data_IF_274483998303
#
_entry.id   IF_274483998303
#
_cell.length_a   1.000
_cell.length_b   1.000
_cell.length_c   1.000
_cell.angle_alpha   90.00
_cell.angle_beta   90.00
_cell.angle_gamma   90.00
#
_symmetry.space_group_name_H-M   'P 1'
#
loop_
_entity.id
_entity.type
_entity.pdbx_description
1 polymer ?
#
# COMPACT_ATOMS: atom_id res chain seq x y z
N UNK A 1 11.40 -39.39 -0.47
CA UNK A 1 11.11 -39.29 -1.58
C UNK A 1 11.56 -37.18 -1.40
N UNK A 2 11.93 -36.87 -2.42
CA UNK A 2 11.75 -35.15 -2.06
C UNK A 2 10.19 -34.48 -2.29
N UNK A 3 9.66 -33.62 -1.30
CA UNK A 3 8.63 -33.03 -0.96
C UNK A 3 8.35 -32.67 -1.57
N UNK A 4 7.17 -32.11 -2.76
CA UNK A 4 6.73 -31.01 -2.87
C UNK A 4 5.95 -30.06 -2.56
N UNK A 5 6.29 -29.07 -2.24
CA UNK A 5 5.44 -27.90 -1.69
C UNK A 5 4.63 -26.44 -2.73
N UNK A 6 2.90 -26.71 -2.74
CA UNK A 6 2.16 -26.11 -3.42
C UNK A 6 1.60 -24.86 -2.93
N UNK A 7 1.93 -23.47 -3.11
CA UNK A 7 0.92 -22.56 -1.99
C UNK A 7 -0.02 -21.72 -3.55
N UNK A 8 -1.11 -22.38 -3.44
CA UNK A 8 -2.02 -21.98 -4.56
C UNK A 8 -3.58 -21.97 -3.86
N UNK A 9 -4.30 -20.49 -3.50
CA UNK A 9 -3.63 -19.26 -3.53
C UNK A 9 -2.91 -18.86 -2.83
N UNK A 10 -1.71 -17.55 -3.34
CA UNK A 10 -0.95 -16.91 -2.75
C UNK A 10 -1.95 -15.91 -2.65
N UNK A 11 -2.23 -15.58 -1.05
CA UNK A 11 -2.86 -14.14 -0.54
C UNK A 11 -2.05 -13.09 -0.26
N UNK A 12 -2.77 -12.09 -0.18
CA UNK A 12 -2.10 -10.61 0.34
C UNK A 12 -1.02 -10.09 -0.77
N UNK A 13 -1.44 -10.88 -1.84
CA UNK A 13 -0.93 -9.66 -3.15
C UNK A 13 -1.44 -9.33 -4.17
N UNK A 14 -1.69 -8.59 -4.92
CA UNK A 14 -2.08 -8.59 -6.29
C UNK A 14 -2.99 -9.61 -7.54
N UNK A 15 -4.01 -9.69 -7.61
CA UNK A 15 -4.41 -10.79 -8.45
C UNK A 15 -4.17 -12.60 -8.55
N UNK A 16 -3.71 -13.43 -9.48
CA UNK A 16 -3.43 -14.67 -9.24
C UNK A 16 -2.02 -15.37 -9.32
N UNK A 17 -1.30 -15.80 -8.45
CA UNK A 17 -0.14 -16.21 -8.63
C UNK A 17 -0.32 -17.79 -7.91
N UNK A 18 0.78 -18.72 -8.44
CA UNK A 18 0.90 -20.23 -7.68
C UNK A 18 2.85 -20.13 -7.36
N UNK A 19 3.05 -20.67 -6.00
CA UNK A 19 4.42 -20.53 -6.21
C UNK A 19 4.69 -22.13 -5.61
N UNK A 20 5.03 -22.95 -6.61
CA UNK A 20 5.51 -24.47 -5.91
C UNK A 20 7.16 -24.67 -5.95
N UNK A 21 7.75 -25.43 -4.69
CA UNK A 21 8.89 -25.73 -4.14
C UNK A 21 8.92 -27.14 -4.26
N UNK A 22 10.09 -27.15 -5.03
CA UNK A 22 10.62 -29.04 -4.49
C UNK A 22 11.70 -28.80 -3.18
N UNK A 23 11.79 -29.22 -1.88
CA UNK A 23 12.24 -29.19 -0.99
C UNK A 23 13.41 -30.35 -1.43
N UNK A 24 14.52 -29.96 -0.69
CA UNK A 24 15.89 -31.70 -0.16
C UNK A 24 14.88 -32.69 0.10
N UNK A 25 15.64 -33.65 0.60
CA UNK A 25 15.12 -34.95 0.82
C UNK A 25 14.81 -34.66 2.42
N UNK A 26 15.50 -33.88 2.95
CA UNK A 26 15.50 -33.30 4.76
C UNK A 26 13.97 -32.61 4.77
N UNK A 27 13.53 -31.87 3.48
CA UNK A 27 12.78 -31.03 3.61
C UNK A 27 13.17 -29.89 4.52
N UNK A 28 13.99 -29.63 4.59
CA UNK A 28 14.69 -27.94 5.10
C UNK A 28 15.38 -26.92 4.02
N UNK A 29 15.38 -27.67 3.07
CA UNK A 29 15.87 -26.21 2.07
C UNK A 29 15.23 -26.70 0.60
N UNK A 30 14.40 -25.51 0.11
CA UNK A 30 14.20 -25.36 -1.25
C UNK A 30 15.07 -25.53 -2.53
N UNK A 31 14.98 -26.46 -3.12
CA UNK A 31 15.96 -26.70 -4.00
C UNK A 31 15.75 -25.98 -5.55
N UNK A 32 14.53 -26.18 -5.98
CA UNK A 32 14.23 -25.42 -7.22
C UNK A 32 12.32 -24.79 -6.80
N UNK A 33 12.17 -23.90 -7.30
CA UNK A 33 10.57 -23.24 -7.50
C UNK A 33 10.58 -22.76 -8.28
N UNK A 34 9.22 -22.79 -8.52
CA UNK A 34 8.20 -22.36 -9.92
C UNK A 34 7.08 -21.21 -9.66
N UNK A 35 6.78 -20.33 -10.40
CA UNK A 35 6.37 -19.50 -10.58
C UNK A 35 5.40 -19.09 -11.80
N UNK A 36 4.48 -18.88 -11.20
CA UNK A 36 3.24 -18.92 -12.16
C UNK A 36 2.36 -18.30 -12.04
N UNK A 37 1.98 -17.37 -13.45
CA UNK A 37 0.69 -16.22 -13.06
C UNK A 37 -0.60 -16.81 -13.70
N UNK A 38 -1.55 -16.78 -12.35
CA UNK A 38 -2.81 -17.78 -12.85
C UNK A 38 -3.85 -17.39 -13.50
N UNK A 39 -3.64 -15.99 -14.05
CA UNK A 39 -4.41 -14.85 -15.11
C UNK A 39 -4.16 -14.37 -15.96
N UNK A 40 -5.05 -14.04 -16.71
CA UNK A 40 -4.64 -13.12 -18.20
C UNK A 40 -5.92 -12.35 -18.49
N UNK A 41 -5.88 -11.08 -19.21
CA UNK A 41 -6.90 -10.14 -19.58
C UNK A 41 -7.10 -9.83 -21.09
N UNK A 42 -5.77 -9.66 -21.66
CA UNK A 42 -5.44 -9.24 -22.65
C UNK A 42 -5.95 -7.45 -23.04
N UNK A 43 -5.67 -6.74 -22.77
CA UNK A 43 -5.25 -5.49 -22.76
C UNK A 43 -4.68 -4.71 -23.87
N UNK A 44 -3.55 -5.51 -24.41
CA UNK A 44 -2.53 -4.88 -25.46
C UNK A 44 -3.92 -5.74 -27.11
N UNK A 45 -4.60 -6.58 -26.55
CA UNK A 45 -5.44 -6.80 -27.73
C UNK A 45 -6.71 -6.04 -28.02
N UNK A 46 -7.02 -5.80 -26.79
CA UNK A 46 -8.28 -5.00 -26.45
C UNK A 46 -7.82 -3.65 -27.07
N UNK A 47 -6.69 -3.15 -26.92
CA UNK A 47 -6.05 -1.41 -27.22
C UNK A 47 -5.76 -1.58 -29.22
N UNK A 48 -6.08 -2.71 -29.77
CA UNK A 48 -5.69 -2.73 -30.80
C UNK A 48 -6.83 -1.63 -31.69
N UNK A 49 -6.63 -1.26 -32.74
CA UNK A 49 -7.80 -0.14 -33.44
C UNK A 49 -8.52 0.99 -32.54
N UNK A 50 -8.02 1.18 -31.55
CA UNK A 50 -8.85 2.06 -30.39
C UNK A 50 -7.90 3.71 -30.52
N UNK A 51 -8.32 4.70 -30.93
CA UNK A 51 -7.62 5.77 -30.48
C UNK A 51 -7.07 6.59 -29.72
N UNK A 52 -5.43 6.38 -30.24
CA UNK A 52 -4.57 6.45 -29.43
C UNK A 52 -5.10 7.62 -27.71
N UNK A 53 -6.03 8.58 -27.82
CA UNK A 53 -6.36 9.39 -26.85
C UNK A 53 -7.17 8.99 -25.92
N UNK A 54 -8.07 7.82 -25.82
CA UNK A 54 -8.45 6.40 -25.17
C UNK A 54 -7.88 5.81 -24.78
N UNK A 55 -6.59 5.61 -24.83
CA UNK A 55 -5.80 4.42 -25.06
C UNK A 55 -5.46 4.19 -23.42
N UNK A 56 -4.90 5.74 -22.28
CA UNK A 56 -5.04 5.23 -21.11
C UNK A 56 -5.98 4.89 -20.39
N UNK A 57 -7.20 4.75 -20.27
CA UNK A 57 -8.35 5.09 -19.75
C UNK A 57 -8.47 3.31 -19.25
N UNK A 58 -8.05 2.37 -20.64
CA UNK A 58 -7.94 1.02 -20.82
C UNK A 58 -6.78 0.67 -20.01
N UNK A 59 -5.69 0.84 -20.51
CA UNK A 59 -4.58 0.49 -20.05
C UNK A 59 -3.89 0.33 -18.14
N UNK A 60 -5.17 1.59 -18.14
CA UNK A 60 -5.27 1.95 -16.53
C UNK A 60 -5.61 0.65 -15.76
N UNK A 61 -6.73 0.53 -16.16
CA UNK A 61 -7.08 -0.58 -16.24
C UNK A 61 -6.69 -2.10 -15.55
N UNK A 62 -5.39 -2.16 -16.04
CA UNK A 62 -4.36 -2.91 -15.54
C UNK A 62 -4.08 -3.24 -14.12
N UNK A 63 -3.88 -2.39 -13.37
CA UNK A 63 -3.84 -2.86 -11.73
C UNK A 63 -4.33 -1.79 -11.24
N UNK A 64 -5.51 -2.01 -10.31
CA UNK A 64 -6.16 -1.14 -9.55
C UNK A 64 -5.37 -0.60 -8.03
N UNK A 65 -4.40 -1.87 -7.82
CA UNK A 65 -3.12 -1.22 -6.84
C UNK A 65 -2.50 0.00 -7.34
N UNK A 66 -1.44 -0.38 -8.11
CA UNK A 66 -0.53 0.43 -8.99
C UNK A 66 -1.50 1.44 -9.67
N UNK A 67 -2.38 1.52 -9.11
CA UNK A 67 -4.05 2.33 -10.30
C UNK A 67 -3.30 3.91 -11.04
N UNK A 68 -2.34 3.99 -11.28
CA UNK A 68 -2.05 5.43 -11.81
C UNK A 68 -1.17 5.13 -13.31
N UNK A 69 -0.14 3.93 -12.44
CA UNK A 69 1.32 3.76 -13.64
C UNK A 69 1.15 3.95 -15.22
N UNK A 70 -0.18 2.88 -15.47
CA UNK A 70 -0.37 2.26 -16.41
C UNK A 70 -0.99 3.80 -17.48
N UNK A 71 -1.85 4.43 -16.88
CA UNK A 71 -2.58 5.45 -17.76
C UNK A 71 -1.58 6.63 -17.60
N UNK A 72 -0.90 7.05 -16.98
CA UNK A 72 0.67 7.57 -16.98
C UNK A 72 1.37 7.65 -18.30
N UNK A 73 1.69 5.92 -17.99
CA UNK A 73 2.87 5.57 -19.36
C UNK A 73 2.11 5.43 -20.67
N UNK A 74 0.66 4.97 -20.17
CA UNK A 74 -0.13 5.42 -22.02
C UNK A 74 0.25 6.43 -22.70
N UNK A 75 -0.39 7.57 -21.53
CA UNK A 75 -0.56 8.89 -22.33
C UNK A 75 0.72 9.15 -22.35
N UNK A 76 1.95 8.96 -21.77
CA UNK A 76 3.45 9.58 -22.32
C UNK A 76 3.88 8.89 -23.79
N UNK A 77 3.43 7.43 -23.85
CA UNK A 77 3.97 6.70 -24.59
C UNK A 77 2.98 7.42 -25.90
N UNK A 78 1.93 7.84 -26.18
CA UNK A 78 1.29 8.47 -27.28
C UNK A 78 1.72 9.84 -27.19
N UNK A 79 2.06 10.67 -26.77
CA UNK A 79 2.76 12.15 -26.92
C UNK A 79 4.21 11.95 -27.18
N UNK A 80 4.92 10.78 -26.41
CA UNK A 80 6.03 10.76 -27.43
C UNK A 80 6.39 10.26 -28.93
N UNK A 81 5.27 9.59 -29.53
CA UNK A 81 4.48 8.74 -30.73
C UNK A 81 4.61 10.27 -31.43
N UNK A 82 3.62 11.06 -30.88
CA UNK A 82 3.16 12.74 -31.68
C UNK A 82 3.61 13.63 -31.63
N UNK A 83 5.41 13.42 -30.84
CA UNK A 83 6.10 14.42 -30.40
C UNK A 83 5.61 15.76 -30.03
N UNK A 84 4.67 15.30 -29.08
CA UNK A 84 3.66 16.35 -28.63
C UNK A 84 4.29 17.08 -26.87
N UNK A 85 4.91 18.20 -27.16
CA UNK A 85 5.35 19.08 -25.76
C UNK A 85 4.36 19.21 -24.64
N UNK A 86 4.71 18.96 -23.53
CA UNK A 86 3.05 18.88 -22.65
C UNK A 86 3.39 20.58 -21.66
N UNK A 87 2.67 21.24 -21.26
CA UNK A 87 3.07 22.42 -20.81
C UNK A 87 3.69 22.41 -19.06
N UNK A 88 4.74 23.17 -18.66
CA UNK A 88 5.41 22.89 -17.28
C UNK A 88 4.25 22.29 -16.11
N UNK A 89 3.17 23.02 -15.93
CA UNK A 89 2.32 22.59 -14.97
C UNK A 89 1.81 21.13 -14.68
N UNK A 90 1.18 20.75 -16.25
CA UNK A 90 0.70 19.58 -16.39
C UNK A 90 1.67 18.39 -16.09
N UNK A 91 2.88 18.74 -16.21
CA UNK A 91 4.74 17.50 -16.10
C UNK A 91 4.43 17.55 -14.24
N UNK A 92 4.17 19.03 -13.70
CA UNK A 92 4.53 18.91 -12.01
C UNK A 92 3.26 18.53 -11.77
N UNK A 93 1.78 18.60 -11.97
CA UNK A 93 0.96 17.40 -11.27
C UNK A 93 0.82 15.85 -11.63
N UNK A 94 1.31 15.80 -12.85
CA UNK A 94 1.66 14.31 -13.41
C UNK A 94 2.74 14.01 -12.24
N UNK A 95 3.80 14.68 -11.57
CA UNK A 95 4.79 14.42 -10.85
C UNK A 95 4.18 13.71 -9.33
N UNK A 96 3.24 14.78 -9.06
CA UNK A 96 2.82 14.73 -7.68
C UNK A 96 1.89 13.68 -7.55
N UNK A 97 0.88 13.34 -8.94
CA UNK A 97 0.37 12.14 -8.29
C UNK A 97 0.83 10.92 -8.86
N UNK A 98 1.97 10.93 -9.36
CA UNK A 98 2.89 10.31 -9.00
C UNK A 98 4.25 9.59 -8.09
N UNK A 99 4.42 10.69 -7.23
CA UNK A 99 4.79 10.38 -6.12
C UNK A 99 3.29 10.15 -4.59
N UNK A 100 2.29 10.42 -4.83
CA UNK A 100 2.08 10.44 -3.93
C UNK A 100 1.21 8.51 -4.29
N UNK A 101 1.24 8.33 -5.36
CA UNK A 101 0.89 6.98 -5.54
C UNK A 101 1.89 6.02 -5.17
N UNK A 102 3.48 6.73 -5.35
CA UNK A 102 4.37 5.86 -4.65
C UNK A 102 4.34 5.57 -2.91
N UNK A 103 4.06 6.28 -2.38
CA UNK A 103 4.13 6.66 -1.16
C UNK A 103 2.78 5.61 -0.46
N UNK A 104 1.64 6.16 -1.11
CA UNK A 104 0.28 5.33 -0.65
C UNK A 104 0.55 3.69 -1.02
N UNK A 105 0.78 3.16 -1.79
CA UNK A 105 1.34 2.17 -2.65
C UNK A 105 2.04 1.24 -1.12
N UNK A 106 3.31 1.89 -1.32
CA UNK A 106 4.62 1.57 -0.26
C UNK A 106 3.82 0.98 0.89
N UNK A 107 3.49 2.36 1.86
CA UNK A 107 2.57 2.18 2.97
C UNK A 107 1.86 0.74 3.16
N UNK A 108 0.93 1.20 2.12
CA UNK A 108 0.13 -0.18 2.29
C UNK A 108 0.34 -1.34 1.95
N UNK A 109 1.69 -1.43 0.66
CA UNK A 109 2.18 -3.19 0.82
C UNK A 109 2.53 -3.17 2.44
N UNK A 110 3.69 -2.52 2.58
CA UNK A 110 4.31 -3.08 4.19
C UNK A 110 3.18 -3.33 4.95
N UNK A 111 2.26 -2.45 5.53
CA UNK A 111 1.25 -3.42 6.29
C UNK A 111 0.05 -3.91 5.80
N UNK A 112 -0.45 -3.84 5.04
CA UNK A 112 -1.50 -5.08 4.66
C UNK A 112 -1.10 -6.01 3.70
N UNK A 113 -0.24 -6.48 3.28
CA UNK A 113 0.29 -7.20 2.50
C UNK A 113 1.01 -8.06 3.16
N UNK A 114 2.56 -7.21 3.58
CA UNK A 114 3.56 -7.89 4.27
C UNK A 114 3.75 -7.82 6.01
N UNK A 115 2.78 -6.99 6.03
CA UNK A 115 3.61 -6.86 8.16
C UNK A 115 3.00 -7.96 8.52
N UNK A 116 1.67 -9.45 8.69
CA UNK A 116 1.31 -10.45 8.82
C UNK A 116 2.45 -11.33 8.17
N UNK A 117 3.66 -11.31 7.70
CA UNK A 117 4.67 -12.27 7.64
C UNK A 117 5.63 -12.19 9.18
N UNK A 118 5.83 -10.96 9.58
CA UNK A 118 6.35 -10.38 10.70
C UNK A 118 5.93 -10.29 11.91
N UNK A 119 4.74 -9.96 11.72
CA UNK A 119 4.08 -9.28 13.12
C UNK A 119 3.05 -10.68 13.68
N UNK A 120 3.17 -11.33 15.01
CA UNK A 120 2.42 -12.22 15.11
C UNK A 120 1.15 -11.16 16.02
N UNK A 121 0.25 -10.94 15.67
CA UNK A 121 -0.82 -10.42 16.24
C UNK A 121 -1.55 -11.19 17.48
N UNK A 122 -1.51 -12.90 17.25
CA UNK A 122 -1.95 -13.57 19.03
C UNK A 122 -1.02 -13.68 19.76
N UNK A 123 0.81 -13.01 19.54
CA UNK A 123 1.54 -12.87 20.60
C UNK A 123 1.01 -10.99 21.23
N UNK A 124 0.99 -10.13 20.47
CA UNK A 124 0.27 -9.11 20.68
C UNK A 124 -0.60 -8.69 21.78
N UNK A 125 -1.62 -9.85 22.09
CA UNK A 125 -2.38 -10.19 23.56
C UNK A 125 -1.52 -10.02 24.83
N UNK A 126 -0.33 -10.63 24.65
CA UNK A 126 0.93 -10.43 25.91
C UNK A 126 1.62 -9.83 25.66
N UNK A 127 1.16 -8.18 25.50
CA UNK A 127 2.18 -7.39 25.50
C UNK A 127 1.74 -6.01 27.08
N UNK A 128 2.50 -5.70 27.33
CA UNK A 128 2.25 -5.00 28.52
C UNK A 128 2.18 -3.20 27.42
N UNK A 129 1.08 -2.34 27.74
CA UNK A 129 0.66 -1.58 26.68
C UNK A 129 1.89 -0.18 27.37
N UNK A 130 1.97 -0.04 29.07
CA UNK A 130 3.16 1.04 29.24
C UNK A 130 4.77 0.63 28.49
N UNK A 131 4.95 -0.51 28.38
CA UNK A 131 6.36 -1.02 27.95
C UNK A 131 6.31 -0.56 26.20
N UNK A 132 5.12 -1.05 25.61
CA UNK A 132 4.91 -0.93 24.10
C UNK A 132 4.61 0.87 23.98
N UNK A 133 4.26 1.50 24.73
CA UNK A 133 4.06 3.20 25.19
C UNK A 133 5.51 3.68 25.06
N UNK A 134 6.62 2.85 26.04
CA UNK A 134 7.36 3.22 26.15
C UNK A 134 8.90 3.23 25.14
N UNK A 135 8.40 2.01 24.51
CA UNK A 135 9.09 1.83 23.05
C UNK A 135 8.76 2.55 21.69
N UNK A 136 7.70 2.62 21.48
CA UNK A 136 6.77 3.53 20.79
C UNK A 136 7.70 5.38 20.79
N UNK A 137 7.64 5.45 21.75
CA UNK A 137 8.08 6.95 21.93
C UNK A 137 9.92 6.95 22.16
N UNK A 138 10.44 5.96 22.09
CA UNK A 138 11.87 5.92 21.64
C UNK A 138 12.57 5.59 20.30
N UNK A 139 11.17 5.01 19.79
CA UNK A 139 11.25 5.38 18.26
C UNK A 139 10.56 6.26 17.52
N UNK A 140 10.08 7.30 18.19
CA UNK A 140 9.26 8.49 16.96
C UNK A 140 8.66 9.27 18.30
N UNK A 141 8.04 10.13 17.63
CA UNK A 141 7.39 11.30 18.34
C UNK A 141 6.04 11.16 17.76
N UNK A 142 5.58 10.39 16.78
CA UNK A 142 4.35 10.14 16.33
C UNK A 142 3.32 10.14 17.85
N UNK A 143 2.44 10.77 17.92
CA UNK A 143 1.49 11.23 19.18
C UNK A 143 0.70 10.50 19.47
N UNK A 144 -0.03 8.98 18.97
CA UNK A 144 -0.47 8.04 19.53
C UNK A 144 0.63 6.65 19.88
N UNK A 145 1.10 7.06 20.99
CA UNK A 145 1.80 6.04 21.55
C UNK A 145 1.71 6.50 23.55
N UNK A 146 0.56 7.08 23.57
CA UNK A 146 0.45 6.69 25.11
C UNK A 146 -0.12 5.42 25.66
N UNK A 147 0.34 5.37 26.77
CA UNK A 147 -0.13 3.84 27.61
C UNK A 147 -1.68 3.29 27.21
N UNK A 148 -2.60 3.98 27.57
CA UNK A 148 -3.84 4.27 27.40
C UNK A 148 -4.58 3.94 25.93
N UNK A 149 -3.59 4.74 24.92
CA UNK A 149 -4.12 4.13 23.48
C UNK A 149 -3.45 2.96 23.35
N UNK A 150 -2.14 1.68 23.73
CA UNK A 150 -1.91 0.96 23.28
C UNK A 150 -2.70 -0.03 24.00
N UNK A 151 -3.04 0.20 25.27
CA UNK A 151 -4.15 -0.84 26.51
C UNK A 151 -5.67 -0.85 24.85
N UNK A 152 -6.03 0.21 25.11
CA UNK A 152 -7.38 0.06 24.27
C UNK A 152 -7.22 -0.74 22.96
N UNK A 153 -5.69 -0.61 22.20
CA UNK A 153 -5.77 -1.57 20.90
C UNK A 153 -5.35 -2.92 21.33
N UNK A 154 -5.15 -3.52 22.50
CA UNK A 154 -4.80 -4.42 22.79
C UNK A 154 -6.36 -5.03 23.14
N UNK A 155 -7.07 -3.98 23.88
CA UNK A 155 -8.73 -4.50 24.05
C UNK A 155 -9.52 -4.80 22.88
N UNK A 156 -9.34 -4.35 22.17
CA UNK A 156 -10.04 -4.18 20.63
C UNK A 156 -9.31 -5.67 20.19
N UNK A 157 -8.17 -5.66 19.75
CA UNK A 157 -8.13 -7.13 19.32
C UNK A 157 -8.54 -7.82 20.23
N UNK A 158 -8.07 -8.51 21.68
CA UNK A 158 -8.79 -8.99 22.58
C UNK A 158 -10.04 -9.42 22.27
N UNK A 159 -10.95 -8.45 22.41
CA UNK A 159 -12.76 -8.69 21.97
C UNK A 159 -12.79 -9.20 20.44
N UNK A 160 -11.54 -8.62 19.41
CA UNK A 160 -11.59 -9.23 18.27
C UNK A 160 -12.14 -10.92 18.02
N UNK A 161 -10.37 -11.10 18.67
CA UNK A 161 -10.23 -12.65 19.10
C UNK A 161 -11.09 -13.53 19.89
N UNK A 162 -11.38 -12.88 21.25
CA UNK A 162 -12.34 -13.94 22.03
C UNK A 162 -13.93 -13.95 21.11
N UNK A 163 -14.41 -12.61 20.44
CA UNK A 163 -15.55 -12.82 19.42
C UNK A 163 -15.55 -14.24 18.38
N UNK A 164 -14.24 -14.65 18.31
CA UNK A 164 -14.07 -16.27 17.62
C UNK A 164 -14.50 -16.09 16.33
N UNK A 165 -14.77 -14.85 15.70
CA UNK A 165 -15.05 -14.35 13.93
C UNK A 165 -13.94 -13.73 13.48
N UNK A 166 -12.98 -14.71 13.36
CA UNK A 166 -11.47 -13.66 13.29
C UNK A 166 -11.18 -13.19 12.02
N UNK A 167 -12.22 -13.21 11.14
CA UNK A 167 -11.24 -12.74 9.41
C UNK A 167 -10.84 -13.16 8.90
N UNK A 168 -9.86 -12.20 8.52
CA UNK A 168 -8.60 -12.24 7.59
C UNK A 168 -7.38 -12.68 8.57
N UNK A 169 -7.78 -12.98 9.97
CA UNK A 169 -6.83 -13.54 11.24
C UNK A 169 -6.97 -15.23 11.05
N UNK A 170 -8.13 -15.30 10.48
CA UNK A 170 -8.67 -17.00 10.78
C UNK A 170 -7.24 -17.61 10.20
N UNK A 171 -6.86 -18.71 10.58
CA UNK A 171 -5.62 -19.68 9.84
C UNK A 171 -4.46 -19.60 9.65
N UNK A 172 -4.20 -18.06 10.02
CA UNK A 172 -2.97 -17.77 10.10
C UNK A 172 -1.95 -18.31 10.70
N UNK A 173 -0.79 -17.98 10.10
CA UNK A 173 0.62 -18.65 11.11
C UNK A 173 1.14 -18.09 12.09
N UNK A 174 0.05 -17.98 12.92
CA UNK A 174 0.68 -17.41 15.16
C UNK A 174 1.18 -17.97 15.74
N UNK A 175 2.46 -18.02 15.86
CA UNK A 175 2.71 -18.73 17.20
C UNK A 175 4.19 -19.31 16.10
N UNK A 176 4.09 -19.18 15.03
CA UNK A 176 4.84 -20.04 14.33
C UNK A 176 6.70 -19.40 14.30
N UNK A 177 7.71 -20.48 14.62
CA UNK A 177 8.97 -19.77 15.78
C UNK A 177 9.87 -18.94 14.63
N UNK A 178 9.47 -18.85 13.14
CA UNK A 178 9.63 -17.97 12.26
C UNK A 178 9.45 -16.38 13.07
N UNK A 179 8.47 -16.12 13.97
CA UNK A 179 8.00 -14.77 14.43
C UNK A 179 8.99 -14.64 15.34
N UNK A 180 9.96 -13.57 15.86
CA UNK A 180 10.90 -13.13 16.68
C UNK A 180 10.61 -11.75 16.86
N UNK A 181 9.69 -11.06 16.61
CA UNK A 181 9.12 -9.95 17.59
C UNK A 181 8.70 -10.26 18.90
N UNK A 182 8.94 -8.92 19.99
CA UNK A 182 8.47 -9.39 21.24
C UNK A 182 6.79 -8.78 21.47
N UNK A 183 5.83 -9.14 22.21
CA UNK A 183 4.38 -9.08 22.35
C UNK A 183 4.85 -7.08 21.93
N UNK A 184 5.45 -6.24 23.02
CA UNK A 184 5.69 -4.96 22.78
C UNK A 184 5.65 -4.91 21.07
N UNK A 185 6.38 -4.89 20.62
CA UNK A 185 6.99 -4.27 19.13
C UNK A 185 5.49 -5.03 18.02
N UNK A 186 5.13 -6.17 18.63
CA UNK A 186 3.79 -6.77 17.71
C UNK A 186 2.54 -6.07 17.95
N UNK A 187 2.16 -5.68 19.61
CA UNK A 187 1.14 -4.05 19.64
C UNK A 187 1.48 -3.23 19.11
N UNK A 188 2.69 -2.54 18.97
CA UNK A 188 2.78 -1.09 17.94
C UNK A 188 2.28 -1.33 16.72
N UNK A 189 3.01 -2.28 16.01
CA UNK A 189 3.14 -2.69 14.52
C UNK A 189 1.86 -3.16 14.32
N UNK A 190 0.75 -3.26 15.41
CA UNK A 190 -0.93 -3.74 14.46
C UNK A 190 -1.30 -2.86 14.93
N UNK A 191 -0.81 -2.07 15.63
CA UNK A 191 -2.12 -0.32 16.24
C UNK A 191 -1.74 0.13 15.30
N UNK A 192 0.11 0.28 14.29
CA UNK A 192 0.13 1.25 13.18
C UNK A 192 -0.35 0.72 11.96
N UNK A 193 -0.80 -0.60 11.72
CA UNK A 193 -1.45 -1.65 10.59
C UNK A 193 -3.07 -0.39 10.13
N UNK A 194 -3.55 -0.86 11.41
CA UNK A 194 -4.72 -0.18 12.43
C UNK A 194 -4.62 1.51 11.75
N UNK A 195 -4.06 2.18 12.26
CA UNK A 195 -3.47 3.85 11.52
C UNK A 195 -3.58 4.13 10.35
N UNK A 196 -2.70 2.99 9.25
CA UNK A 196 -2.66 3.07 8.19
C UNK A 196 -3.52 2.83 7.24
N UNK A 197 -4.13 1.72 7.82
CA UNK A 197 -5.63 1.53 7.18
C UNK A 197 -6.75 2.73 7.15
N UNK A 198 -6.84 3.67 7.88
CA UNK A 198 -7.14 5.10 8.34
C UNK A 198 -6.75 6.00 7.09
N UNK A 199 -5.54 6.44 7.70
CA UNK A 199 -4.43 6.83 7.00
C UNK A 199 -4.82 7.32 5.12
N UNK A 200 -4.51 5.63 4.77
CA UNK A 200 -3.97 5.50 3.04
C UNK A 200 -5.81 6.45 2.67
N UNK A 201 -6.89 6.29 2.94
CA UNK A 201 -8.06 6.90 2.33
C UNK A 201 -8.10 8.52 2.27
N UNK A 202 -7.06 9.06 3.20
CA UNK A 202 -7.16 10.46 3.23
C UNK A 202 -5.66 11.04 2.06
N UNK A 203 -5.03 10.34 2.29
CA UNK A 203 -3.58 9.94 1.23
C UNK A 203 -3.80 9.89 -0.61
N UNK A 204 -5.08 9.55 -1.01
CA UNK A 204 -5.41 8.89 -2.17
C UNK A 204 -6.44 10.06 -2.71
N UNK A 205 -6.47 10.80 -1.62
CA UNK A 205 -8.01 12.98 -2.37
C UNK A 205 -6.59 13.41 -3.02
N UNK A 206 -5.57 12.98 -3.03
CA UNK A 206 -4.62 13.78 -4.15
C UNK A 206 -4.94 13.51 -5.29
N UNK A 207 -5.08 12.62 -5.80
CA UNK A 207 -5.53 12.12 -7.11
C UNK A 207 -7.13 12.40 -7.43
N UNK A 208 -7.78 12.31 -6.23
CA UNK A 208 -9.30 13.03 -6.50
C UNK A 208 -9.18 14.39 -6.84
N UNK A 209 -8.28 15.51 -6.17
CA UNK A 209 -8.34 16.84 -6.90
C UNK A 209 -7.82 16.71 -7.94
N UNK A 210 -6.70 16.26 -8.75
CA UNK A 210 -5.99 16.34 -10.09
C UNK A 210 -6.87 15.38 -10.91
N UNK A 211 -7.16 14.47 -10.77
CA UNK A 211 -7.54 13.04 -11.50
C UNK A 211 -9.37 12.71 -11.57
N UNK A 212 -9.93 13.61 -10.33
CA UNK A 212 -11.28 13.48 -9.65
C UNK A 212 -12.04 12.00 -9.37
N UNK A 213 -10.63 11.28 -9.21
CA UNK A 213 -11.24 10.01 -8.54
C UNK A 213 -9.94 9.25 -8.05
N UNK A 214 -10.05 8.41 -6.79
CA UNK A 214 -9.47 6.91 -6.36
C UNK A 214 -9.73 6.08 -6.27
N UNK A 215 -9.85 4.67 -6.57
CA UNK A 215 -8.80 4.46 -8.02
C UNK A 215 -9.25 5.25 -9.24
N UNK A 216 -8.03 4.57 -10.23
CA UNK A 216 -8.38 4.94 -11.56
C UNK A 216 -8.60 6.54 -12.06
N UNK A 217 -7.86 7.52 -11.42
CA UNK A 217 -7.79 8.85 -11.95
C UNK A 217 -7.74 9.21 -12.85
N UNK A 218 -8.77 10.20 -13.45
CA UNK A 218 -8.38 10.69 -14.91
C UNK A 218 -7.34 11.22 -15.67
N UNK A 219 -6.44 10.78 -16.95
CA UNK A 219 -5.50 11.36 -17.74
C UNK A 219 -5.93 12.35 -18.76
N UNK A 220 -5.31 12.76 -19.54
CA UNK A 220 -5.61 13.52 -20.81
C UNK A 220 -4.12 13.91 -21.40
N UNK A 221 -4.36 13.37 -22.84
CA UNK A 221 -2.97 13.33 -23.65
C UNK A 221 -2.94 14.78 -24.01
N UNK A 222 -1.82 15.29 -23.72
CA UNK A 222 -1.14 16.64 -24.11
C UNK A 222 -1.28 17.49 -22.86
N UNK A 223 -1.95 17.17 -21.71
CA UNK A 223 -1.79 17.27 -20.18
C UNK A 223 -2.19 16.68 -19.06
N UNK A 224 -3.03 17.52 -18.77
CA UNK A 224 -4.17 17.16 -17.19
C UNK A 224 -5.76 17.79 -17.19
N UNK A 225 -6.64 17.11 -16.95
CA UNK A 225 -7.91 17.32 -17.05
C UNK A 225 -8.24 18.51 -16.44
N UNK A 226 -7.38 18.76 -15.39
CA UNK A 226 -8.13 19.83 -14.66
C UNK A 226 -7.29 21.03 -14.57
N UNK A 227 -8.06 22.12 -15.16
CA UNK A 227 -7.83 23.67 -15.31
C UNK A 227 -7.08 24.16 -14.29
N UNK A 228 -6.25 25.13 -13.79
CA UNK A 228 -6.25 25.80 -13.13
C UNK A 228 -6.56 27.64 -13.50
N UNK A 229 -7.23 27.84 -12.56
CA UNK A 229 -8.09 29.13 -11.95
C UNK A 229 -7.59 29.51 -10.30
N UNK A 230 -6.86 30.18 -10.12
CA UNK A 230 -6.83 30.84 -8.71
C UNK A 230 -8.00 31.52 -8.15
N UNK A 231 -9.50 31.65 -8.71
CA UNK A 231 -10.44 32.62 -8.68
C UNK A 231 -11.73 32.02 -9.10
N UNK A 232 -11.50 30.17 -9.61
CA UNK A 232 -12.96 30.08 -9.60
C UNK A 232 -12.82 28.63 -9.07
N UNK A 233 -14.02 28.28 -8.80
CA UNK A 233 -14.40 26.85 -7.90
C UNK A 233 -14.21 26.08 -8.58
N UNK A 234 -14.34 25.95 -9.78
CA UNK A 234 -15.02 24.44 -10.83
C UNK A 234 -13.35 23.99 -11.10
N UNK A 235 -12.06 25.13 -10.79
CA UNK A 235 -10.88 25.10 -11.29
C UNK A 235 -9.50 24.27 -10.17
N UNK A 236 -8.53 24.11 -10.14
CA UNK A 236 -7.67 23.63 -9.51
C UNK A 236 -7.63 25.56 -8.74
N UNK A 237 -7.84 25.72 -7.46
CA UNK A 237 -7.55 27.33 -6.87
C UNK A 237 -6.89 26.80 -5.53
N UNK A 238 -6.44 27.69 -5.32
CA UNK A 238 -5.60 28.22 -4.06
C UNK A 238 -5.94 27.34 -2.98
N UNK A 239 -7.05 26.81 -2.60
CA UNK A 239 -8.29 26.36 -0.86
C UNK A 239 -7.85 24.62 -1.85
N UNK A 240 -7.66 24.47 -3.10
CA UNK A 240 -7.94 22.84 -3.50
C UNK A 240 -5.96 22.99 -3.15
N UNK A 241 -5.42 23.57 -3.82
CA UNK A 241 -3.49 23.46 -3.59
C UNK A 241 -3.33 23.44 -2.11
N UNK A 242 -4.02 24.28 -1.27
CA UNK A 242 -3.72 24.05 0.33
C UNK A 242 -3.82 22.94 0.56
N UNK A 243 -4.92 22.15 0.57
CA UNK A 243 -5.33 20.65 0.78
C UNK A 243 -4.22 19.99 0.41
N UNK A 244 -3.92 19.78 -1.20
CA UNK A 244 -3.01 18.78 -1.71
C UNK A 244 -1.41 19.17 -0.74
N UNK A 245 -0.71 20.70 0.04
CA UNK A 245 -0.51 20.61 0.90
C UNK A 245 -0.16 20.16 2.20
N UNK A 246 -1.54 20.22 2.47
CA UNK A 246 -1.75 19.45 3.49
C UNK A 246 -1.46 18.26 3.59
N UNK A 247 -2.37 17.47 2.74
CA UNK A 247 -2.27 16.22 2.66
C UNK A 247 -0.92 15.57 2.59
N UNK A 248 0.18 16.05 1.66
CA UNK A 248 1.73 15.99 1.59
C UNK A 248 2.21 16.10 2.77
N UNK A 249 1.84 16.63 3.60
CA UNK A 249 2.52 17.04 5.09
C UNK A 249 1.66 15.96 5.91
N UNK A 250 0.68 15.23 5.79
CA UNK A 250 0.11 14.26 6.64
C UNK A 250 0.91 13.04 6.11
N UNK A 251 0.94 12.98 4.90
CA UNK A 251 2.32 11.48 4.09
C UNK A 251 3.17 11.47 4.95
N UNK A 252 3.83 12.63 4.79
CA UNK A 252 5.06 12.95 4.63
C UNK A 252 5.55 12.09 6.32
N UNK A 253 4.77 13.10 7.21
CA UNK A 253 4.54 12.56 8.85
C UNK A 253 4.58 11.23 9.29
N UNK A 254 3.45 10.54 8.59
CA UNK A 254 3.21 9.26 9.06
C UNK A 254 4.20 8.41 7.94
N UNK A 255 5.06 8.81 6.94
CA UNK A 255 6.27 7.98 6.94
C UNK A 255 7.54 7.78 7.69
N UNK A 256 7.57 9.40 7.59
CA UNK A 256 8.58 9.27 8.41
C UNK A 256 8.68 9.24 10.31
N UNK A 257 7.37 9.25 10.93
CA UNK A 257 6.80 8.92 12.08
C UNK A 257 6.29 7.22 12.13
N UNK A 258 6.24 6.69 12.10
CA UNK A 258 5.18 5.20 11.77
C UNK A 258 6.17 4.51 10.79
N UNK A 259 5.76 4.47 9.31
CA UNK A 259 6.52 3.76 8.37
C UNK A 259 7.93 3.29 8.20
N UNK A 260 9.02 4.23 8.55
CA UNK A 260 10.33 4.11 8.90
C UNK A 260 10.54 3.53 9.62
N UNK A 261 9.93 4.12 11.12
CA UNK A 261 10.44 3.27 12.35
C UNK A 261 10.20 2.05 12.69
N UNK A 262 9.09 1.61 12.18
CA UNK A 262 8.65 0.30 12.22
C UNK A 262 9.26 -0.32 11.36
N UNK A 263 9.65 -0.48 10.18
CA UNK A 263 10.45 -1.06 9.66
C UNK A 263 11.44 -1.12 9.83
N UNK A 264 12.51 -0.60 10.62
CA UNK A 264 13.57 -0.67 11.29
C UNK A 264 13.46 -1.21 11.79
N UNK A 265 12.11 -1.13 13.23
CA UNK A 265 12.23 -1.50 14.40
C UNK A 265 12.16 -3.34 14.49
N UNK A 266 10.89 -4.00 13.37
CA UNK A 266 10.81 -4.96 12.90
C UNK A 266 12.09 -5.71 12.35
N UNK A 267 12.85 -4.92 11.57
CA UNK A 267 14.21 -5.48 10.48
C UNK A 267 15.34 -5.65 11.81
N UNK A 268 15.55 -5.05 13.19
CA UNK A 268 16.14 -5.50 14.32
C UNK A 268 16.33 -6.30 14.79
N UNK A 269 14.77 -7.05 14.29
CA UNK A 269 15.01 -8.50 15.06
C UNK A 269 14.95 -9.96 14.13
N UNK A 270 15.44 -9.76 12.99
CA UNK A 270 15.27 -10.61 11.44
C UNK A 270 16.90 -10.40 11.01
#
# INVERSE_FOLDING_TARGET
MSQRVVVDPITRIEGHLRIEAQMDEAGKTIQSAYSSGTMVRGIEIILRGRDPRDAWAFAQRICGVCTLVHGIASVRAVENALNYAIPPNAQLIRNLMIAAQFVHDHVMHFYHLHALDWVDIISALNANPKATSDLAQSLSHYPKSSPGYFADMQIKLKNFVEGGQLGIFAQGYWGHPAYKLPPEVNLMAFSHYLEALAWQRDAAKIHAIFGGKNPHPNFLVGGVPCPIDLNADSAINAKKLAQVQEIITQMRDFVDQVYIPDTLAIAGYY
#
